data_IF_170239049155
#
_entry.id   IF_170239049155
#
_cell.length_a   1.000
_cell.length_b   1.000
_cell.length_c   1.000
_cell.angle_alpha   90.00
_cell.angle_beta   90.00
_cell.angle_gamma   90.00
#
_symmetry.space_group_name_H-M   'P 1'
#
loop_
_entity.id
_entity.type
_entity.pdbx_description
1 polymer ?
#
# COMPACT_ATOMS: atom_id res chain seq x y z
N UNK A 1 -5.00 27.45 -1.22
CA UNK A 1 -6.15 26.29 -0.55
C UNK A 1 -5.93 25.32 0.66
N UNK A 2 -7.12 25.32 1.27
CA UNK A 2 -7.49 23.75 2.30
C UNK A 2 -6.88 22.67 1.62
N UNK A 3 -6.29 22.22 2.61
CA UNK A 3 -5.34 21.04 2.01
C UNK A 3 -6.62 20.09 2.36
N UNK A 4 -7.48 19.39 1.47
CA UNK A 4 -7.97 18.50 2.09
C UNK A 4 -7.79 17.55 3.00
N UNK A 5 -8.11 17.00 4.22
CA UNK A 5 -8.08 15.41 4.87
C UNK A 5 -9.03 14.40 4.66
N UNK A 6 -9.07 13.44 5.35
CA UNK A 6 -10.03 12.35 5.22
C UNK A 6 -9.43 11.33 6.44
N UNK A 7 -11.15 11.02 7.60
CA UNK A 7 -10.55 10.61 8.45
C UNK A 7 -11.25 8.89 7.96
N UNK A 8 -10.75 8.04 8.36
CA UNK A 8 -10.94 6.68 8.00
C UNK A 8 -10.76 5.89 9.45
N UNK A 9 -12.05 5.34 9.83
CA UNK A 9 -12.12 4.49 10.77
C UNK A 9 -11.68 2.98 10.64
N UNK A 10 -10.91 2.82 11.09
CA UNK A 10 -10.05 1.29 10.62
C UNK A 10 -10.57 0.11 11.52
N UNK A 11 -11.19 0.64 13.20
CA UNK A 11 -11.57 -0.58 13.71
C UNK A 11 -12.01 -1.67 13.74
N UNK A 12 -13.02 -1.95 12.33
CA UNK A 12 -13.84 -2.78 11.89
C UNK A 12 -12.60 -3.43 10.43
N UNK A 13 -11.67 -2.89 10.51
CA UNK A 13 -10.94 -3.64 9.37
C UNK A 13 -9.96 -5.03 9.90
N UNK A 14 -10.48 -6.30 9.74
CA UNK A 14 -9.79 -7.22 10.15
C UNK A 14 -8.23 -7.59 9.17
N UNK A 15 -7.15 -8.54 10.32
CA UNK A 15 -5.98 -8.60 9.56
C UNK A 15 -6.16 -9.60 8.57
N UNK A 16 -5.72 -8.93 7.49
CA UNK A 16 -5.75 -9.81 6.11
C UNK A 16 -6.77 -8.72 4.96
N UNK A 17 -7.22 -7.68 5.38
CA UNK A 17 -8.15 -7.17 4.82
C UNK A 17 -7.37 -5.65 4.70
N UNK A 18 -8.62 -5.11 3.25
CA UNK A 18 -7.92 -4.15 3.24
C UNK A 18 -9.66 -3.28 2.59
N UNK A 19 -9.31 -1.98 2.63
CA UNK A 19 -9.91 -0.79 2.47
C UNK A 19 -9.95 0.33 1.55
N UNK A 20 -10.27 0.35 0.70
CA UNK A 20 -10.16 1.66 -0.60
C UNK A 20 -10.80 2.75 0.01
N UNK A 21 -10.36 3.86 0.45
CA UNK A 21 -11.12 5.26 0.48
C UNK A 21 -10.75 6.12 -1.13
N UNK A 22 -11.36 7.42 -0.70
CA UNK A 22 -10.91 8.08 -2.22
C UNK A 22 -10.57 9.48 -1.61
N UNK A 23 -9.03 9.70 -2.17
CA UNK A 23 -8.59 11.02 -1.03
C UNK A 23 -7.85 12.14 -2.96
N UNK A 24 -8.43 13.15 -2.21
CA UNK A 24 -7.75 14.05 -3.99
C UNK A 24 -7.97 13.65 -5.25
N UNK A 25 -9.20 12.86 -5.00
CA UNK A 25 -9.84 11.98 -6.26
C UNK A 25 -9.14 10.65 -6.66
N UNK A 26 -8.04 10.17 -5.95
CA UNK A 26 -7.26 8.88 -6.25
C UNK A 26 -7.15 7.58 -5.16
N UNK A 27 -7.89 6.79 -5.62
CA UNK A 27 -7.85 5.64 -4.74
C UNK A 27 -6.82 5.69 -3.59
N UNK A 28 -6.83 5.21 -2.23
CA UNK A 28 -5.84 5.13 -1.21
C UNK A 28 -6.25 3.83 -0.46
N UNK A 29 -5.36 3.01 -0.21
CA UNK A 29 -5.61 1.69 0.14
C UNK A 29 -4.85 2.03 1.39
N UNK A 30 -5.97 0.89 2.04
CA UNK A 30 -5.28 0.99 3.90
C UNK A 30 -5.76 -0.71 4.24
N UNK A 31 -4.67 -0.86 4.60
CA UNK A 31 -4.22 -2.77 4.52
C UNK A 31 -3.73 -2.58 5.83
N UNK A 32 -4.80 -3.75 6.97
CA UNK A 32 -4.28 -4.33 7.73
C UNK A 32 -3.57 -5.98 7.83
N UNK A 33 -2.21 -5.32 7.92
CA UNK A 33 -1.34 -6.69 7.49
C UNK A 33 -1.21 -7.51 8.32
N UNK A 34 -1.01 -9.10 7.71
CA UNK A 34 -0.89 -10.14 8.79
C UNK A 34 0.46 -10.01 9.02
N UNK A 35 0.90 -10.73 10.21
CA UNK A 35 2.57 -10.91 10.48
C UNK A 35 3.60 -11.69 9.82
N UNK A 36 2.74 -12.19 8.62
CA UNK A 36 3.82 -13.18 7.92
C UNK A 36 4.46 -12.36 6.75
N UNK A 37 2.76 -10.92 6.48
CA UNK A 37 3.35 -10.29 5.26
C UNK A 37 4.63 -9.23 5.93
N UNK A 38 4.19 -8.48 7.36
CA UNK A 38 4.97 -7.83 7.50
C UNK A 38 6.41 -8.66 7.63
N UNK A 39 7.03 -9.68 8.43
CA UNK A 39 7.67 -10.36 8.16
C UNK A 39 8.59 -10.51 6.87
N UNK A 40 7.83 -10.63 5.58
CA UNK A 40 8.42 -11.03 4.46
C UNK A 40 8.36 -9.72 4.15
N UNK A 41 8.15 -8.52 4.09
CA UNK A 41 8.41 -7.17 3.72
C UNK A 41 9.82 -7.11 4.47
N UNK A 42 10.02 -7.50 5.53
CA UNK A 42 10.74 -6.85 6.37
C UNK A 42 12.95 -7.36 5.90
N UNK A 43 12.41 -8.84 5.88
CA UNK A 43 13.60 -9.65 4.69
C UNK A 43 13.88 -9.13 3.65
N UNK A 44 12.89 -8.37 3.06
CA UNK A 44 13.66 -7.93 1.67
C UNK A 44 14.78 -7.75 1.61
N UNK A 45 15.96 -7.67 0.89
CA UNK A 45 17.56 -6.64 0.99
C UNK A 45 17.03 -5.68 -0.24
N UNK A 46 16.94 -4.43 0.64
CA UNK A 46 16.61 -3.26 -0.24
C UNK A 46 17.58 -2.56 -0.93
N UNK A 47 18.75 -3.10 -0.98
CA UNK A 47 19.75 -2.52 -2.52
C UNK A 47 19.37 -3.73 -3.51
N UNK A 48 18.55 -4.46 -3.52
CA UNK A 48 17.85 -4.93 -5.12
C UNK A 48 17.04 -4.39 -5.30
N UNK A 49 15.99 -4.04 -4.64
CA UNK A 49 14.90 -2.86 -5.09
C UNK A 49 15.20 -1.56 -6.35
N UNK A 50 14.19 -1.69 -7.14
CA UNK A 50 14.36 -0.13 -8.16
C UNK A 50 14.12 0.81 -7.33
N UNK A 51 13.76 0.76 -6.14
CA UNK A 51 13.14 2.35 -5.59
C UNK A 51 13.63 1.51 -4.01
N UNK A 52 15.02 1.74 -3.56
CA UNK A 52 14.97 1.47 -2.06
C UNK A 52 14.52 2.19 -1.58
N UNK A 53 13.79 1.11 -0.52
CA UNK A 53 13.07 1.59 0.54
C UNK A 53 12.92 0.36 2.10
N UNK A 54 13.46 0.68 3.30
CA UNK A 54 12.73 -0.14 3.89
C UNK A 54 11.41 -0.79 4.23
N UNK A 55 10.61 -1.17 4.50
CA UNK A 55 9.45 -1.61 5.20
C UNK A 55 9.18 -0.41 6.55
N UNK A 56 10.09 -0.48 7.07
CA UNK A 56 10.00 0.81 8.31
C UNK A 56 9.68 2.28 8.25
N UNK A 57 10.15 2.80 6.69
CA UNK A 57 10.44 3.78 6.18
C UNK A 57 9.21 4.14 5.72
N UNK A 58 7.80 2.86 5.00
CA UNK A 58 6.97 3.39 4.50
C UNK A 58 5.45 2.82 5.29
N UNK A 59 5.57 2.11 6.78
CA UNK A 59 4.17 2.07 7.32
C UNK A 59 5.17 2.88 9.12
N UNK A 60 4.30 4.16 9.54
CA UNK A 60 4.27 4.30 10.76
C UNK A 60 3.95 3.06 12.00
N UNK A 61 2.77 2.50 11.94
CA UNK A 61 3.00 1.12 12.52
C UNK A 61 2.75 -0.36 11.78
N UNK A 62 3.30 -0.88 11.78
CA UNK A 62 4.15 -2.37 10.94
C UNK A 62 2.78 -2.78 10.41
N UNK A 63 1.52 -3.29 11.67
CA UNK A 63 0.08 -3.95 10.71
C UNK A 63 -0.73 -2.78 9.74
N UNK A 64 -0.30 -1.50 9.68
CA UNK A 64 -0.90 -0.55 8.86
C UNK A 64 -0.03 -0.26 8.05
N UNK A 65 -0.33 -0.29 6.87
CA UNK A 65 -0.27 -0.03 6.03
C UNK A 65 -1.16 0.58 4.48
N UNK A 66 -0.64 2.04 4.51
CA UNK A 66 -1.45 2.99 3.80
C UNK A 66 -0.81 3.29 2.13
N UNK A 67 -1.29 3.21 1.29
CA UNK A 67 -0.45 3.60 -0.48
C UNK A 67 -1.52 4.32 -1.18
N UNK A 68 -1.01 4.94 -1.90
CA UNK A 68 -2.22 5.88 -2.78
C UNK A 68 -1.83 4.52 -3.83
N UNK A 69 -3.51 4.06 -4.27
CA UNK A 69 -3.50 2.86 -5.01
C UNK A 69 -3.07 3.00 -6.47
N UNK A 70 -2.29 3.96 -7.20
CA UNK A 70 -2.34 4.28 -8.25
C UNK A 70 -0.53 4.10 -8.99
N UNK A 71 -0.78 3.38 -9.99
CA UNK A 71 -0.09 2.38 -10.80
C UNK A 71 1.04 3.45 -11.23
N UNK A 72 2.60 3.74 -10.30
CA UNK A 72 3.22 4.68 -10.67
C UNK A 72 3.93 3.90 -12.93
N UNK A 73 3.25 3.70 -13.23
CA UNK A 73 3.43 3.56 -14.45
C UNK A 73 2.90 4.31 -15.25
N UNK A 74 1.21 4.49 -15.60
CA UNK A 74 0.62 5.12 -16.06
C UNK A 74 -1.24 5.07 -15.66
N UNK A 75 -1.02 4.93 -13.96
CA UNK A 75 -1.91 5.35 -13.27
C UNK A 75 -3.33 4.18 -13.34
N UNK A 76 -3.15 3.26 -13.58
CA UNK A 76 -3.87 2.47 -13.35
C UNK A 76 -4.23 1.87 -11.80
N UNK A 77 -5.17 1.80 -11.62
CA UNK A 77 -5.44 0.77 -9.62
C UNK A 77 -4.93 -0.71 -9.54
N UNK A 78 -3.83 -1.08 -9.09
CA UNK A 78 -3.58 -2.43 -9.06
C UNK A 78 -4.42 -3.31 -8.41
N UNK A 79 -4.42 -4.35 -8.39
CA UNK A 79 -5.50 -5.57 -8.04
C UNK A 79 -4.71 -5.63 -6.73
N UNK A 80 -5.32 -6.81 -5.58
CA UNK A 80 -4.89 -7.18 -5.12
C UNK A 80 -5.46 -6.65 -3.37
N UNK A 81 -6.59 -5.97 -3.64
CA UNK A 81 -7.39 -5.32 -2.30
C UNK A 81 -8.50 -6.91 -1.83
N UNK A 82 -9.25 -7.38 -2.80
CA UNK A 82 -9.80 -8.36 -2.50
C UNK A 82 -9.26 -9.65 -2.30
N UNK A 83 -10.12 -10.79 -1.16
CA UNK A 83 -9.28 -12.11 -1.46
C UNK A 83 -9.02 -12.87 -2.74
N UNK A 84 -9.97 -12.98 -4.11
CA UNK A 84 -9.47 -13.41 -5.05
C UNK A 84 -9.04 -12.69 -5.96
N UNK A 85 -8.67 -11.41 -5.55
CA UNK A 85 -8.05 -10.60 -6.67
C UNK A 85 -6.31 -10.98 -6.52
N UNK A 86 -5.91 -10.85 -7.86
CA UNK A 86 -4.34 -11.39 -8.24
C UNK A 86 -3.67 -10.67 -7.43
N UNK A 87 -2.95 -11.24 -6.43
CA UNK A 87 -1.39 -10.03 -5.88
C UNK A 87 0.00 -10.22 -6.73
N UNK A 88 0.34 -10.93 -7.72
CA UNK A 88 1.45 -11.02 -8.75
C UNK A 88 2.15 -12.41 -7.22
N UNK A 89 3.07 -11.95 -8.22
CA UNK A 89 4.51 -12.86 -7.32
C UNK A 89 5.30 -12.88 -6.34
N UNK A 90 4.40 -11.62 -5.71
CA UNK A 90 5.53 -11.25 -4.28
C UNK A 90 4.59 -10.67 -3.14
N UNK A 91 2.92 -10.80 -3.76
CA UNK A 91 1.68 -11.35 -2.32
C UNK A 91 1.46 -10.08 -2.31
N UNK A 92 1.70 -8.84 -2.79
CA UNK A 92 1.41 -7.84 -2.83
C UNK A 92 0.32 -6.96 -3.08
N UNK A 93 0.63 -6.62 -4.56
CA UNK A 93 -0.37 -5.95 -5.51
C UNK A 93 0.09 -6.18 -7.41
N UNK A 94 -0.97 -6.57 -7.73
CA UNK A 94 -0.73 -6.57 -9.24
C UNK A 94 -1.51 -5.57 -10.58
N UNK A 95 -0.15 -4.78 -11.11
CA UNK A 95 -0.89 -4.26 -11.75
C UNK A 95 -1.46 -4.77 -13.45
N UNK A 96 -2.65 -5.31 -13.90
CA UNK A 96 -3.17 -6.12 -15.08
C UNK A 96 -2.47 -5.40 -16.09
N UNK A 97 -2.36 -3.62 -16.67
CA UNK A 97 -2.40 -3.24 -17.52
C UNK A 97 -1.36 -3.14 -18.43
N UNK A 98 0.22 -3.40 -17.51
CA UNK A 98 1.01 -4.23 -18.25
C UNK A 98 2.30 -5.23 -17.26
N UNK A 99 1.28 -5.62 -16.43
CA UNK A 99 2.30 -5.90 -15.48
C UNK A 99 3.69 -6.10 -14.55
N UNK A 100 3.03 -4.91 -13.75
CA UNK A 100 3.75 -4.40 -12.68
C UNK A 100 3.28 -5.27 -11.40
N UNK A 101 4.37 -5.76 -10.82
CA UNK A 101 4.22 -6.84 -9.46
C UNK A 101 4.85 -5.58 -8.17
N UNK A 102 3.82 -5.78 -7.10
CA UNK A 102 4.50 -4.83 -5.83
C UNK A 102 3.93 -6.13 -5.30
N UNK A 103 5.01 -5.96 -4.07
CA UNK A 103 5.18 -6.75 -2.50
C UNK A 103 4.16 -6.60 -1.26
N UNK A 104 4.37 -6.74 -0.51
CA UNK A 104 3.66 -6.45 0.71
C UNK A 104 3.30 -5.20 1.46
N UNK A 105 4.66 -4.54 0.99
CA UNK A 105 4.87 -3.35 1.58
C UNK A 105 5.01 -2.16 0.32
N UNK A 106 4.08 -2.68 -0.70
CA UNK A 106 3.98 -1.57 -1.78
C UNK A 106 5.16 -1.16 -2.74
N UNK A 107 6.16 -2.35 -3.20
CA UNK A 107 7.16 -1.68 -3.67
C UNK A 107 7.36 -2.60 -4.79
N UNK A 108 7.80 -1.64 -5.72
CA UNK A 108 7.63 -2.73 -7.30
C UNK A 108 9.08 -3.67 -7.11
N UNK A 109 8.79 -5.02 -7.70
CA UNK A 109 9.57 -5.67 -7.65
C UNK A 109 9.96 -6.25 -9.64
N UNK A 110 8.34 -6.12 -10.23
CA UNK A 110 8.65 -6.49 -11.56
C UNK A 110 7.65 -5.96 -12.45
N UNK A 111 8.16 -5.65 -14.00
CA UNK A 111 7.85 -4.79 -14.81
C UNK A 111 8.00 -3.23 -14.73
N UNK A 112 6.67 -2.35 -15.46
CA UNK A 112 7.69 -1.00 -16.27
C UNK A 112 7.87 0.13 -15.03
N UNK A 113 6.70 -0.15 -14.16
CA UNK A 113 6.21 1.11 -13.09
C UNK A 113 7.93 1.32 -12.43
N UNK A 114 8.26 2.65 -12.61
CA UNK A 114 9.26 3.52 -12.45
C UNK A 114 9.89 3.08 -10.51
N UNK A 115 8.18 3.54 -9.76
CA UNK A 115 8.53 3.84 -8.48
C UNK A 115 7.62 2.87 -7.30
N UNK A 116 8.01 2.54 -6.07
CA UNK A 116 6.90 2.09 -5.76
C UNK A 116 5.51 2.80 -5.22
N UNK A 117 4.77 2.01 -4.80
CA UNK A 117 3.42 2.68 -4.69
C UNK A 117 3.51 3.75 -3.50
N UNK A 118 2.86 5.16 -4.21
CA UNK A 118 3.27 6.29 -2.75
C UNK A 118 2.40 6.17 -1.67
N UNK A 119 3.00 6.35 -0.41
CA UNK A 119 2.77 6.47 1.09
C UNK A 119 1.99 8.06 0.74
N UNK A 120 0.80 8.41 1.32
CA UNK A 120 0.32 9.78 0.96
C UNK A 120 0.90 10.57 2.71
N UNK A 121 0.75 11.54 3.30
CA UNK A 121 0.66 11.73 4.49
C UNK A 121 -0.51 11.12 5.50
N UNK A 122 0.48 10.80 6.06
CA UNK A 122 -1.19 10.42 7.39
C UNK A 122 -0.32 10.43 8.31
N UNK A 123 -1.38 10.57 9.70
CA UNK A 123 -1.11 9.94 11.26
C UNK A 123 -2.53 9.38 11.72
N UNK A 124 -2.18 8.58 12.87
CA UNK A 124 -3.00 8.02 13.50
C UNK A 124 -3.32 9.36 14.35
N UNK A 125 -5.14 9.59 14.59
CA UNK A 125 -5.29 10.58 15.74
C UNK A 125 -5.90 9.48 16.64
N UNK A 126 -6.45 8.79 16.85
CA UNK A 126 -6.59 7.62 17.57
C UNK A 126 -6.23 6.47 17.10
N UNK A 127 -6.80 5.26 18.47
CA UNK A 127 -6.27 3.94 18.13
C UNK A 127 -7.12 3.20 16.73
N UNK A 128 -8.32 3.55 16.45
CA UNK A 128 -9.20 3.83 15.38
C UNK A 128 -9.26 4.14 14.48
N UNK A 129 -8.13 5.44 14.27
CA UNK A 129 -8.85 6.50 13.22
C UNK A 129 -7.44 6.76 12.84
N UNK A 130 -7.49 6.99 11.44
CA UNK A 130 -6.15 7.46 10.34
C UNK A 130 -6.89 8.45 10.06
N UNK A 131 -6.02 9.81 10.05
CA UNK A 131 -6.02 11.06 8.93
C UNK A 131 -5.15 10.66 7.90
N UNK A 132 -5.80 10.65 7.12
CA UNK A 132 -4.81 11.39 5.58
C UNK A 132 -5.16 12.55 5.00
N UNK A 133 -4.08 13.06 4.23
CA UNK A 133 -3.87 14.39 4.06
C UNK A 133 -3.58 15.54 4.80
#
# INVERSE_FOLDING_TARGET
MALSTTDVDISAIKPGQSVTVVWRGKPVFVRHRLPEEIADAAKVNTADLREPETDTQRAKKPEWLVLIGVCTHLGCVPLGQKPADPKGEFGGWFCPCHGSHYDTSGRIRKGPAPSNLPVPPYQFTTDTTVRIG
#
